data_IF_866912674018
#
_entry.id   IF_866912674018
#
_cell.length_a   1.000
_cell.length_b   1.000
_cell.length_c   1.000
_cell.angle_alpha   90.00
_cell.angle_beta   90.00
_cell.angle_gamma   90.00
#
_symmetry.space_group_name_H-M   'P 1'
#
loop_
_entity.id
_entity.type
_entity.pdbx_description
1 polymer ?
#
# COMPACT_ATOMS: atom_id res chain seq x y z
N UNK A 1 -18.94 5.30 -10.25
CA UNK A 1 -19.97 6.70 -9.33
C UNK A 1 -19.85 6.76 -8.08
N UNK A 2 -19.90 8.02 -7.69
CA UNK A 2 -19.55 8.60 -6.62
C UNK A 2 -20.65 8.58 -5.19
N UNK A 3 -21.90 8.09 -6.33
CA UNK A 3 -23.05 7.85 -5.32
C UNK A 3 -23.01 6.51 -4.85
N UNK A 4 -22.82 5.94 -5.90
CA UNK A 4 -22.36 4.21 -4.75
C UNK A 4 -21.33 3.92 -4.18
N UNK A 5 -20.23 4.51 -4.30
CA UNK A 5 -18.80 4.88 -3.00
C UNK A 5 -19.68 5.61 -1.57
N UNK A 6 -20.63 6.19 -1.51
CA UNK A 6 -21.30 7.01 -0.64
C UNK A 6 -22.38 5.80 0.08
N UNK A 7 -23.14 5.65 -0.82
CA UNK A 7 -23.47 4.34 -0.32
C UNK A 7 -23.05 2.88 0.52
N UNK A 8 -22.23 2.38 -0.08
CA UNK A 8 -21.57 1.64 0.07
C UNK A 8 -21.17 2.06 2.15
N UNK A 9 -19.90 3.03 1.99
CA UNK A 9 -20.06 3.56 2.70
C UNK A 9 -20.76 4.07 3.82
N UNK A 10 -21.70 4.55 3.65
CA UNK A 10 -22.85 4.35 4.48
C UNK A 10 -23.56 2.90 4.89
N UNK A 11 -23.60 1.85 4.07
CA UNK A 11 -23.76 0.62 4.62
C UNK A 11 -22.96 0.02 5.72
N UNK A 12 -21.55 0.35 5.34
CA UNK A 12 -20.44 -0.02 6.18
C UNK A 12 -20.86 0.91 7.70
N UNK A 13 -21.44 2.34 7.66
CA UNK A 13 -21.52 2.84 9.28
C UNK A 13 -23.05 2.69 9.74
N UNK A 14 -23.69 1.70 9.09
CA UNK A 14 -25.12 1.50 9.51
C UNK A 14 -26.03 2.51 9.10
N UNK A 15 -25.97 3.09 8.33
CA UNK A 15 -26.86 4.94 7.82
C UNK A 15 -27.68 4.87 6.77
N UNK A 16 -28.55 5.51 6.42
CA UNK A 16 -28.97 5.43 5.50
C UNK A 16 -28.85 7.20 4.69
N UNK A 17 -28.90 6.60 3.62
CA UNK A 17 -28.79 8.35 2.91
C UNK A 17 -29.72 9.13 3.38
N UNK A 18 -30.82 9.09 3.31
CA UNK A 18 -31.65 10.22 4.42
C UNK A 18 -31.16 10.64 5.49
N UNK A 19 -30.51 9.76 6.44
CA UNK A 19 -30.04 10.07 7.18
C UNK A 19 -28.34 10.78 7.75
N UNK A 20 -27.54 10.44 6.54
CA UNK A 20 -26.66 11.27 5.99
C UNK A 20 -26.59 12.44 5.52
N UNK A 21 -27.64 12.63 5.02
CA UNK A 21 -28.45 13.96 4.28
C UNK A 21 -28.71 15.09 5.40
N UNK A 22 -29.39 14.47 6.27
CA UNK A 22 -29.46 15.00 7.85
C UNK A 22 -28.54 15.82 8.60
N UNK A 23 -27.65 14.61 8.30
CA UNK A 23 -26.49 14.72 9.19
C UNK A 23 -25.16 15.87 8.50
N UNK A 24 -25.33 15.57 7.24
CA UNK A 24 -24.49 17.03 6.24
C UNK A 24 -25.13 18.37 5.96
N UNK A 25 -27.00 18.55 6.89
CA UNK A 25 -27.51 19.54 6.50
C UNK A 25 -27.78 20.06 5.19
N UNK A 26 -27.78 18.56 4.66
CA UNK A 26 -27.90 18.80 2.71
C UNK A 26 -29.39 18.27 2.16
N UNK A 27 -30.10 18.59 1.53
CA UNK A 27 -31.35 18.74 0.87
C UNK A 27 -31.60 17.02 0.65
N UNK A 28 -33.01 16.94 0.44
CA UNK A 28 -33.20 15.30 0.66
C UNK A 28 -32.96 15.03 -0.70
N UNK A 29 -32.52 14.12 -1.49
CA UNK A 29 -32.22 14.04 -2.39
C UNK A 29 -31.10 14.54 -3.11
N UNK A 30 -30.23 15.48 -2.48
CA UNK A 30 -29.19 16.02 -2.91
C UNK A 30 -28.09 14.75 -3.62
N UNK A 31 -28.15 13.50 -2.31
CA UNK A 31 -27.17 12.85 -2.80
C UNK A 31 -27.19 11.89 -3.66
N UNK A 32 -28.14 11.35 -4.26
CA UNK A 32 -28.91 10.80 -5.43
C UNK A 32 -28.73 11.22 -6.75
N UNK A 33 -28.30 12.87 -7.14
CA UNK A 33 -28.12 13.41 -8.11
C UNK A 33 -26.97 13.92 -7.90
N UNK A 34 -25.80 13.50 -6.97
CA UNK A 34 -24.41 14.03 -6.77
C UNK A 34 -23.55 14.08 -8.10
N UNK A 35 -23.95 12.75 -8.82
CA UNK A 35 -23.04 12.54 -10.00
C UNK A 35 -23.42 12.80 -11.10
N UNK A 36 -24.78 13.29 -11.08
CA UNK A 36 -24.88 14.58 -12.38
C UNK A 36 -24.68 16.29 -12.04
N UNK A 37 -24.72 16.54 -10.59
CA UNK A 37 -24.94 17.72 -10.26
C UNK A 37 -23.54 18.53 -10.58
N UNK A 38 -22.14 17.65 -10.67
CA UNK A 38 -20.70 18.38 -10.68
C UNK A 38 -20.81 19.26 -8.95
N UNK A 39 -20.68 18.49 -7.96
CA UNK A 39 -20.68 18.66 -6.52
C UNK A 39 -19.58 20.16 -6.28
N UNK A 40 -20.01 20.50 -5.51
CA UNK A 40 -18.71 22.05 -5.14
C UNK A 40 -17.93 20.32 -4.33
N UNK A 41 -16.51 21.18 -4.01
CA UNK A 41 -15.57 20.61 -3.85
C UNK A 41 -15.90 20.67 -2.20
N UNK A 42 -16.55 21.84 -1.57
CA UNK A 42 -17.03 21.88 -0.15
C UNK A 42 -18.40 20.65 0.21
N UNK A 43 -18.93 20.48 -0.36
CA UNK A 43 -19.85 19.24 -0.44
C UNK A 43 -18.76 17.70 -0.53
N UNK A 44 -18.21 17.64 -1.44
CA UNK A 44 -17.60 16.42 -0.95
C UNK A 44 -16.46 16.79 -0.22
N UNK A 45 -16.16 17.65 0.47
CA UNK A 45 -15.12 17.55 1.60
C UNK A 45 -15.99 17.64 2.67
N UNK A 46 -17.42 17.76 3.38
CA UNK A 46 -18.00 17.63 4.17
C UNK A 46 -18.42 16.06 4.39
N UNK A 47 -18.69 15.21 3.31
CA UNK A 47 -19.04 13.77 2.91
C UNK A 47 -17.61 13.06 3.44
N UNK A 48 -16.27 13.59 2.68
CA UNK A 48 -14.99 12.63 3.01
C UNK A 48 -14.70 13.38 4.65
N UNK A 49 -14.95 14.25 5.21
CA UNK A 49 -15.17 14.12 6.69
C UNK A 49 -15.68 13.30 7.51
N UNK A 50 -17.13 13.42 7.00
CA UNK A 50 -18.23 12.32 7.57
C UNK A 50 -17.72 11.23 7.48
N UNK A 51 -16.94 10.56 6.40
CA UNK A 51 -16.39 9.28 6.73
C UNK A 51 -15.06 9.06 6.82
N UNK A 52 -13.95 10.12 7.02
CA UNK A 52 -13.11 9.86 7.11
C UNK A 52 -11.91 9.27 6.35
N UNK A 53 -12.59 10.08 4.72
CA UNK A 53 -11.74 9.13 3.76
C UNK A 53 -11.78 10.50 2.71
N UNK A 54 -10.61 10.49 1.90
CA UNK A 54 -10.30 11.65 0.81
C UNK A 54 -11.11 12.17 -0.10
N UNK A 55 -11.12 13.26 -0.78
CA UNK A 55 -12.11 13.30 -1.52
C UNK A 55 -11.39 12.91 -2.86
N UNK A 56 -10.64 12.82 -3.01
CA UNK A 56 -9.87 11.30 -4.50
C UNK A 56 -10.34 10.62 -4.34
N UNK A 57 -10.52 9.90 -3.65
CA UNK A 57 -11.22 8.44 -3.31
C UNK A 57 -12.62 8.66 -3.21
N UNK A 58 -13.61 9.44 -2.97
CA UNK A 58 -14.90 9.75 -3.28
C UNK A 58 -14.98 9.73 -4.78
N UNK A 59 -14.20 10.43 -5.41
CA UNK A 59 -14.22 10.72 -6.98
C UNK A 59 -13.80 9.80 -7.61
N UNK A 60 -12.46 9.14 -7.41
CA UNK A 60 -12.15 8.23 -8.32
C UNK A 60 -12.18 6.40 -7.35
N UNK A 61 -12.22 6.53 -6.38
CA UNK A 61 -12.77 5.11 -5.91
C UNK A 61 -10.96 4.90 -5.24
N UNK A 62 -9.57 5.19 -5.14
CA UNK A 62 -8.67 5.17 -5.35
C UNK A 62 -8.15 6.09 -3.98
N UNK A 63 -7.71 5.27 -2.75
CA UNK A 63 -7.26 6.04 -1.94
C UNK A 63 -6.21 7.10 -2.69
N UNK A 64 -5.86 8.15 -2.24
CA UNK A 64 -4.35 8.83 -2.37
C UNK A 64 -3.62 7.70 -1.10
N UNK A 65 -2.57 6.46 -1.65
CA UNK A 65 -2.00 6.18 -0.79
C UNK A 65 -1.00 7.37 0.08
N UNK A 66 -1.28 7.95 0.77
CA UNK A 66 -0.56 8.86 1.91
C UNK A 66 0.38 7.68 2.63
N UNK A 67 1.73 7.07 1.57
CA UNK A 67 2.51 6.45 1.46
C UNK A 67 2.79 5.41 0.55
N UNK A 68 2.32 5.76 -0.72
CA UNK A 68 3.52 5.27 -1.56
C UNK A 68 4.94 5.63 -2.10
N UNK A 69 5.82 6.45 -1.07
CA UNK A 69 6.99 6.08 -0.84
C UNK A 69 6.93 4.63 -1.13
N UNK A 70 8.21 4.51 -1.77
CA UNK A 70 8.14 2.69 -2.21
C UNK A 70 9.21 2.88 -1.22
N UNK A 71 8.82 1.56 0.22
CA UNK A 71 9.63 1.51 1.29
C UNK A 71 10.97 1.18 1.03
N UNK A 72 11.30 0.49 -0.15
CA UNK A 72 12.68 0.32 -0.58
C UNK A 72 12.81 1.21 -1.90
N UNK A 73 14.16 1.80 -1.82
CA UNK A 73 14.48 3.02 -2.63
C UNK A 73 14.59 2.19 -4.15
N UNK A 74 14.76 0.82 -4.38
CA UNK A 74 14.92 0.04 -5.74
C UNK A 74 14.33 -0.81 -5.55
N UNK A 75 13.72 -1.79 -7.49
CA UNK A 75 12.94 -2.71 -7.05
C UNK A 75 14.09 -3.90 -6.90
N UNK A 76 15.72 -3.99 -7.27
CA UNK A 76 16.30 -5.06 -6.45
C UNK A 76 16.16 -4.98 -5.03
N UNK A 77 16.16 -3.93 -4.06
CA UNK A 77 16.41 -4.00 -2.76
C UNK A 77 14.54 -4.62 -2.49
N UNK A 78 13.76 -4.62 -3.02
CA UNK A 78 12.23 -4.93 -3.19
C UNK A 78 12.32 -6.52 -3.04
N UNK A 79 12.97 -7.09 -4.36
CA UNK A 79 12.87 -8.00 -5.11
C UNK A 79 13.65 -8.96 -3.80
N UNK A 80 14.95 -8.87 -3.06
CA UNK A 80 15.36 -9.12 -2.48
C UNK A 80 14.76 -9.42 -1.03
N UNK A 81 13.77 -8.54 -0.80
CA UNK A 81 13.37 -8.16 0.63
C UNK A 81 12.14 -9.15 0.63
N UNK A 82 11.57 -9.63 -0.56
CA UNK A 82 10.47 -10.76 -0.70
C UNK A 82 11.00 -11.74 -0.77
N UNK A 83 11.98 -12.21 -2.05
CA UNK A 83 12.69 -13.47 -2.00
C UNK A 83 12.78 -14.10 -0.27
N UNK A 84 13.96 -13.20 0.78
CA UNK A 84 14.03 -13.34 2.08
C UNK A 84 13.01 -13.35 2.95
N UNK A 85 11.65 -12.73 2.93
CA UNK A 85 10.59 -13.38 3.20
C UNK A 85 10.07 -14.53 2.80
N UNK A 86 10.02 -14.76 1.24
CA UNK A 86 8.93 -16.24 1.14
C UNK A 86 10.28 -17.22 1.46
N UNK A 87 11.70 -17.56 1.45
CA UNK A 87 12.54 -18.58 1.52
C UNK A 87 13.01 -18.62 3.09
N UNK A 88 12.85 -19.28 3.98
CA UNK A 88 13.17 -19.76 5.38
C UNK A 88 14.72 -19.45 5.67
N UNK A 89 15.01 -19.95 4.41
CA UNK A 89 16.81 -20.53 4.63
C UNK A 89 17.76 -19.07 4.59
N UNK A 90 16.98 -18.17 3.36
CA UNK A 90 17.37 -17.30 3.34
C UNK A 90 17.19 -15.52 4.22
N UNK A 91 15.88 -16.33 5.02
CA UNK A 91 15.86 -15.72 6.39
C UNK A 91 17.04 -16.00 7.63
N UNK A 92 17.28 -17.40 7.61
CA UNK A 92 18.08 -17.42 8.48
C UNK A 92 19.37 -17.52 8.18
N UNK A 93 19.52 -17.23 7.03
CA UNK A 93 21.49 -16.65 6.89
C UNK A 93 21.36 -14.98 6.85
N UNK A 94 20.37 -14.06 7.08
CA UNK A 94 20.74 -12.86 7.02
C UNK A 94 20.72 -12.95 8.46
N UNK A 95 19.50 -13.78 9.53
CA UNK A 95 19.46 -13.30 11.01
C UNK A 95 21.13 -14.15 11.60
N UNK A 96 21.58 -15.19 10.78
CA UNK A 96 23.21 -15.49 11.25
C UNK A 96 23.99 -14.83 10.62
N UNK A 97 24.12 -13.75 10.07
CA UNK A 97 24.94 -12.54 9.31
C UNK A 97 24.81 -11.80 10.30
N UNK A 98 23.78 -11.19 10.99
CA UNK A 98 23.64 -10.02 12.25
C UNK A 98 24.72 -10.62 13.57
N UNK A 99 24.10 -11.95 13.94
CA UNK A 99 24.94 -12.29 15.21
C UNK A 99 26.34 -13.05 14.75
N UNK A 100 26.84 -13.22 13.92
CA UNK A 100 28.43 -13.24 13.81
C UNK A 100 29.25 -12.33 14.07
N UNK A 101 30.54 -12.45 13.93
CA UNK A 101 31.48 -11.42 14.51
C UNK A 101 32.20 -10.79 13.10
N UNK A 102 32.12 -9.53 12.78
CA UNK A 102 32.54 -9.08 11.72
C UNK A 102 34.22 -9.65 10.79
N UNK A 103 34.91 -9.81 11.51
CA UNK A 103 35.90 -11.02 10.83
C UNK A 103 35.35 -12.39 10.30
N UNK A 104 34.71 -12.67 10.88
CA UNK A 104 33.76 -14.33 10.75
C UNK A 104 32.98 -13.87 9.64
N UNK A 105 32.94 -12.95 9.45
CA UNK A 105 31.59 -12.99 8.50
C UNK A 105 32.15 -12.31 6.96
N UNK A 106 33.23 -11.88 7.31
CA UNK A 106 33.96 -11.70 6.12
C UNK A 106 35.08 -12.88 5.56
N UNK A 107 35.16 -13.77 6.51
CA UNK A 107 35.92 -14.67 6.18
C UNK A 107 35.02 -15.94 5.23
N UNK A 108 33.77 -15.84 5.77
CA UNK A 108 33.01 -16.22 5.21
C UNK A 108 32.17 -15.88 3.77
N UNK A 109 32.17 -14.62 3.38
CA UNK A 109 31.97 -13.75 2.38
C UNK A 109 33.04 -14.28 1.49
N UNK A 110 34.44 -14.43 1.94
CA UNK A 110 35.32 -14.73 0.78
C UNK A 110 35.20 -16.22 0.05
N UNK A 111 35.29 -16.56 1.15
CA UNK A 111 34.94 -18.27 1.02
C UNK A 111 33.44 -18.54 -0.34
N UNK A 112 32.44 -18.09 -0.16
CA UNK A 112 31.32 -17.70 -0.67
C UNK A 112 31.70 -17.67 -2.46
N UNK A 113 32.26 -15.85 -2.37
CA UNK A 113 32.71 -15.10 -3.50
C UNK A 113 33.56 -16.08 -4.10
N UNK A 114 34.94 -16.53 -3.73
CA UNK A 114 35.38 -17.77 -4.77
C UNK A 114 34.54 -18.93 -5.33
N UNK A 115 33.88 -19.41 -3.97
CA UNK A 115 33.22 -20.41 -4.91
C UNK A 115 32.07 -20.07 -5.90
N UNK A 116 31.34 -19.42 -5.73
CA UNK A 116 30.95 -18.84 -7.13
C UNK A 116 31.81 -18.40 -8.31
N UNK A 117 32.89 -18.15 -8.17
CA UNK A 117 33.76 -17.62 -9.50
C UNK A 117 34.58 -18.98 -9.56
N UNK A 118 34.53 -20.04 -8.97
CA UNK A 118 34.83 -21.21 -9.76
C UNK A 118 33.51 -22.08 -10.34
N UNK A 119 32.20 -22.11 -10.23
CA UNK A 119 31.41 -22.55 -10.65
C UNK A 119 30.92 -21.72 -11.51
N UNK A 120 31.13 -20.09 -11.70
CA UNK A 120 31.11 -19.70 -13.55
C UNK A 120 32.09 -19.42 -13.97
N UNK A 121 33.37 -20.25 -13.52
CA UNK A 121 34.59 -20.58 -14.77
C UNK A 121 34.30 -21.67 -14.75
N UNK A 122 33.24 -22.92 -14.86
CA UNK A 122 33.17 -24.26 -15.10
C UNK A 122 32.29 -24.27 -16.04
N UNK A 123 31.29 -23.25 -16.29
CA UNK A 123 30.55 -23.54 -17.43
C UNK A 123 30.44 -22.80 -18.79
N UNK A 124 32.04 -23.39 -19.02
CA UNK A 124 32.34 -23.19 -20.47
C UNK A 124 32.83 -23.91 -21.37
N UNK A 125 32.84 -25.55 -20.80
CA UNK A 125 33.51 -26.67 -21.92
C UNK A 125 32.24 -27.35 -21.96
#
# INVERSE_FOLDING_TARGET
>A
MIYERIKELSKTKGISINQLEKKLGLSKGSLCRIDTNRPSVDKLQRIADYFGVTIEYLMTGHYEDEDHSPYYLNDETRAIAQAAFENPDMRSLFDMSRKMSPDRLKAHLEFMKKLQESEEGNGLD
#
